data_IF_170778584758
#
_entry.id   IF_170778584758
#
_cell.length_a   1.000
_cell.length_b   1.000
_cell.length_c   1.000
_cell.angle_alpha   90.00
_cell.angle_beta   90.00
_cell.angle_gamma   90.00
#
_symmetry.space_group_name_H-M   'P 1'
#
loop_
_entity.id
_entity.type
_entity.pdbx_description
1 polymer ?
#
# COMPACT_ATOMS: atom_id res chain seq x y z
N UNK A 1 -10.96 55.77 -5.37
CA UNK A 1 -11.55 54.06 -5.56
C UNK A 1 -10.26 53.59 -5.42
N UNK A 2 -9.44 53.39 -4.78
CA UNK A 2 -8.08 52.45 -4.67
C UNK A 2 -8.17 51.36 -3.36
N UNK A 3 -9.17 51.36 -2.68
CA UNK A 3 -9.40 50.00 -1.76
C UNK A 3 -10.11 48.79 -1.95
N UNK A 4 -10.97 49.10 -3.22
CA UNK A 4 -11.23 47.29 -3.74
C UNK A 4 -10.49 47.20 -4.51
N UNK A 5 -9.40 47.13 -5.22
CA UNK A 5 -8.35 46.63 -5.76
C UNK A 5 -7.57 45.83 -5.19
N UNK A 6 -7.22 46.17 -4.07
CA UNK A 6 -6.35 45.37 -3.01
C UNK A 6 -6.80 44.29 -2.69
N UNK A 7 -8.30 44.59 -2.04
CA UNK A 7 -8.99 43.50 -1.70
C UNK A 7 -9.54 42.20 -2.28
N UNK A 8 -9.72 42.68 -3.60
CA UNK A 8 -10.02 41.51 -4.82
C UNK A 8 -8.42 40.60 -5.02
N UNK A 9 -7.38 41.78 -5.32
CA UNK A 9 -6.13 40.74 -5.48
C UNK A 9 -5.66 39.88 -4.83
N UNK A 10 -6.16 40.36 -3.46
CA UNK A 10 -6.27 39.34 -1.85
C UNK A 10 -6.87 37.78 -1.57
N UNK A 11 -8.17 38.25 -2.55
CA UNK A 11 -9.27 37.29 -2.10
C UNK A 11 -8.58 36.02 -3.79
N UNK A 12 -7.75 36.80 -4.96
CA UNK A 12 -7.62 35.80 -5.83
C UNK A 12 -6.91 34.91 -5.83
N UNK A 13 -5.47 35.54 -4.63
CA UNK A 13 -4.82 34.86 -3.88
C UNK A 13 -4.71 33.79 -2.97
N UNK A 14 -5.54 33.27 -2.52
CA UNK A 14 -6.11 33.06 -1.52
C UNK A 14 -7.08 31.70 -2.14
N UNK A 15 -7.68 32.39 -3.30
CA UNK A 15 -8.10 30.83 -4.12
C UNK A 15 -7.09 30.02 -5.36
N UNK A 16 -6.21 30.46 -5.02
CA UNK A 16 -5.15 29.99 -6.39
C UNK A 16 -3.96 29.10 -5.09
N UNK A 17 -4.34 29.06 -3.53
CA UNK A 17 -3.16 28.53 -2.51
C UNK A 17 -4.09 26.75 -2.60
N UNK A 18 -5.61 26.80 -3.01
CA UNK A 18 -6.08 25.68 -2.48
C UNK A 18 -6.26 24.26 -3.98
N UNK A 19 -5.13 24.31 -4.20
CA UNK A 19 -5.13 23.15 -5.67
C UNK A 19 -3.97 22.64 -5.68
N UNK A 20 -3.52 22.73 -4.98
CA UNK A 20 -2.49 21.59 -5.47
C UNK A 20 -3.06 20.03 -4.73
N UNK A 21 -3.54 19.74 -5.76
CA UNK A 21 -3.66 18.33 -5.70
C UNK A 21 -2.65 17.34 -6.36
N UNK A 22 -1.64 17.28 -6.09
CA UNK A 22 -0.69 16.44 -6.05
C UNK A 22 -0.71 14.92 -6.71
N UNK A 23 -1.34 14.78 -8.19
CA UNK A 23 -1.42 13.64 -8.72
C UNK A 23 -0.14 12.39 -8.48
N UNK A 24 -0.69 12.01 -7.29
CA UNK A 24 0.14 10.86 -6.78
C UNK A 24 -0.15 9.87 -8.02
N UNK A 25 1.38 9.81 -8.96
CA UNK A 25 1.11 8.87 -10.06
C UNK A 25 1.84 7.27 -9.07
N UNK A 26 0.41 6.84 -9.02
CA UNK A 26 0.38 5.19 -8.42
C UNK A 26 1.39 4.38 -8.58
N UNK A 27 2.54 4.78 -8.32
CA UNK A 27 4.17 3.33 -8.36
C UNK A 27 3.56 2.26 -7.97
N UNK A 28 4.17 1.30 -8.75
CA UNK A 28 4.06 -0.49 -7.91
C UNK A 28 4.75 0.12 -7.10
N UNK A 29 4.54 -1.11 -5.86
CA UNK A 29 5.28 -1.05 -4.59
C UNK A 29 5.14 -2.50 -4.54
N UNK A 30 6.14 -2.53 -3.78
CA UNK A 30 6.65 -4.49 -3.44
C UNK A 30 7.04 -4.58 -1.91
N UNK A 31 6.61 -5.05 -0.96
CA UNK A 31 7.38 -5.70 0.24
C UNK A 31 6.94 -7.26 0.52
N UNK A 32 7.79 -7.66 1.50
CA UNK A 32 7.70 -8.86 2.17
C UNK A 32 7.31 -9.27 2.97
N UNK A 33 6.62 -10.02 3.28
CA UNK A 33 5.50 -10.02 4.59
C UNK A 33 5.06 -12.05 5.05
N UNK A 34 4.96 -12.20 5.98
CA UNK A 34 4.81 -13.28 6.37
C UNK A 34 2.73 -13.53 6.37
N UNK A 35 2.62 -14.92 5.74
CA UNK A 35 1.31 -15.02 5.69
C UNK A 35 0.79 -15.41 6.99
N UNK A 36 -0.12 -14.83 7.57
CA UNK A 36 -1.05 -15.12 8.39
C UNK A 36 -1.70 -16.00 8.39
N UNK A 37 -3.03 -15.93 7.67
CA UNK A 37 -4.27 -16.53 8.05
C UNK A 37 -4.61 -16.23 5.82
N UNK A 38 -5.64 -16.79 5.65
CA UNK A 38 -5.91 -17.31 3.85
C UNK A 38 -7.05 -17.39 3.58
N UNK A 39 -8.12 -16.35 3.13
CA UNK A 39 -9.50 -16.51 2.68
C UNK A 39 -9.31 -16.52 1.05
N UNK A 40 -10.39 -16.90 0.95
CA UNK A 40 -11.07 -17.10 -0.44
C UNK A 40 -10.58 -16.19 -1.79
N UNK A 41 -10.27 -14.76 -0.98
CA UNK A 41 -10.32 -13.91 -2.00
C UNK A 41 -9.38 -12.87 -1.01
N UNK A 42 -8.86 -12.79 -0.01
CA UNK A 42 -7.62 -12.01 0.69
C UNK A 42 -6.52 -12.93 1.23
N UNK A 43 -5.86 -11.89 1.91
CA UNK A 43 -4.85 -13.19 2.46
C UNK A 43 -4.61 -11.91 3.56
N UNK A 44 -4.24 -12.43 4.87
CA UNK A 44 -3.83 -11.72 5.78
C UNK A 44 -2.16 -11.98 5.82
N UNK A 45 -1.64 -11.04 5.92
CA UNK A 45 0.11 -11.37 6.14
C UNK A 45 0.63 -9.96 6.87
N UNK A 46 1.48 -10.69 7.74
CA UNK A 46 2.27 -9.57 8.86
C UNK A 46 3.39 -8.67 7.95
N UNK A 47 3.97 -7.62 7.48
CA UNK A 47 5.10 -7.29 7.15
C UNK A 47 6.04 -7.66 7.66
N UNK A 48 7.31 -8.02 6.85
CA UNK A 48 8.27 -7.78 7.18
C UNK A 48 9.21 -6.99 8.31
N UNK A 49 10.26 -7.10 9.28
CA UNK A 49 10.84 -5.88 10.04
C UNK A 49 11.12 -4.90 9.14
N UNK A 50 11.46 -4.10 8.93
CA UNK A 50 11.99 -3.10 7.89
C UNK A 50 11.31 -2.87 6.46
N UNK A 51 9.87 -3.58 6.56
CA UNK A 51 9.00 -2.80 5.55
C UNK A 51 8.22 -1.60 5.74
N UNK A 52 7.93 -0.81 4.72
CA UNK A 52 7.90 0.82 5.06
C UNK A 52 6.02 0.26 4.91
N UNK A 53 5.52 -0.64 4.76
CA UNK A 53 3.95 -0.69 5.26
C UNK A 53 3.88 -1.47 6.33
N UNK A 54 4.83 -1.92 7.21
CA UNK A 54 4.48 -1.76 8.42
C UNK A 54 4.65 -0.63 9.95
N UNK A 55 4.76 0.48 8.60
CA UNK A 55 4.37 1.68 9.29
C UNK A 55 2.69 1.88 9.88
N UNK A 56 2.16 1.51 8.75
CA UNK A 56 0.34 1.95 8.47
C UNK A 56 -0.19 0.49 9.49
N UNK A 57 0.27 -0.66 9.82
CA UNK A 57 0.04 -1.65 10.47
C UNK A 57 0.71 -2.61 10.48
N UNK A 58 0.90 -3.86 11.66
CA UNK A 58 1.38 -5.70 11.42
C UNK A 58 1.06 -6.12 11.13
N UNK A 59 -0.86 -5.94 10.97
CA UNK A 59 -1.47 -6.96 10.01
C UNK A 59 -2.22 -5.94 9.39
N UNK A 60 -1.75 -6.60 7.55
CA UNK A 60 -2.25 -5.93 6.38
C UNK A 60 -3.29 -7.32 5.61
N UNK A 61 -4.41 -7.13 5.82
CA UNK A 61 -5.54 -7.31 4.60
C UNK A 61 -5.53 -7.48 3.39
N UNK A 62 -4.73 -8.27 2.30
CA UNK A 62 -4.30 -7.94 1.10
C UNK A 62 -5.15 -8.98 -0.09
N UNK A 63 -6.20 -7.99 -1.12
CA UNK A 63 -7.24 -8.41 -2.01
C UNK A 63 -6.07 -9.37 -2.82
N UNK A 64 -6.94 -10.47 -2.84
CA UNK A 64 -6.50 -11.69 -4.04
C UNK A 64 -7.01 -11.67 -5.46
N UNK A 65 -8.22 -10.66 -5.71
CA UNK A 65 -9.53 -10.62 -6.35
C UNK A 65 -9.58 -10.53 -7.72
N UNK A 66 -8.32 -9.61 -7.97
CA UNK A 66 -7.23 -8.66 -9.56
C UNK A 66 -6.57 -9.67 -9.99
N UNK A 67 -5.91 -11.03 -9.03
CA UNK A 67 -5.23 -12.09 -9.01
C UNK A 67 -5.67 -12.91 -10.04
N UNK A 68 -5.33 -12.82 -11.40
CA UNK A 68 -6.16 -14.64 -11.53
C UNK A 68 -5.30 -15.77 -11.40
N UNK A 69 -6.68 -16.91 -10.81
CA UNK A 69 -6.43 -17.88 -10.21
C UNK A 69 -5.04 -18.88 -10.78
N UNK A 70 -4.77 -19.15 -12.05
CA UNK A 70 -3.60 -19.63 -12.49
C UNK A 70 -2.08 -18.56 -12.18
N UNK A 71 -2.32 -17.33 -11.12
CA UNK A 71 -0.72 -16.47 -11.06
C UNK A 71 -0.93 -16.78 -9.37
N UNK A 72 -1.92 -16.81 -9.00
CA UNK A 72 -2.01 -16.94 -7.32
C UNK A 72 -1.14 -18.33 -7.13
N UNK A 73 0.04 -18.16 -6.12
CA UNK A 73 0.32 -19.21 -5.72
C UNK A 73 -0.52 -19.97 -4.53
N UNK A 74 -0.16 -20.88 -4.36
CA UNK A 74 -0.68 -21.77 -3.23
C UNK A 74 -0.03 -21.14 -1.89
N UNK A 75 -1.35 -21.03 -0.93
CA UNK A 75 -0.33 -20.27 -0.21
C UNK A 75 -1.06 -20.76 1.05
N UNK A 76 0.25 -20.87 2.06
CA UNK A 76 0.12 -21.15 3.62
C UNK A 76 0.35 -20.82 5.15
N UNK A 77 -0.44 -20.72 5.91
CA UNK A 77 -0.11 -19.53 7.20
C UNK A 77 1.55 -20.16 7.50
N UNK A 78 2.45 -19.19 7.82
CA UNK A 78 3.75 -18.88 7.78
C UNK A 78 4.85 -18.83 6.68
N UNK A 79 3.88 -19.14 5.75
CA UNK A 79 5.05 -18.71 4.26
C UNK A 79 4.99 -17.40 4.68
N UNK A 80 6.16 -17.08 3.60
CA UNK A 80 6.98 -15.81 3.31
C UNK A 80 6.89 -15.69 1.41
N UNK A 81 5.59 -14.17 1.69
CA UNK A 81 5.42 -14.10 0.58
C UNK A 81 6.11 -12.85 0.03
N UNK A 82 5.96 -11.76 -1.11
CA UNK A 82 5.88 -10.59 -1.51
C UNK A 82 4.78 -10.14 -2.68
N UNK A 83 4.33 -9.49 -1.71
CA UNK A 83 2.94 -8.35 -2.16
C UNK A 83 3.45 -7.37 -3.43
N UNK A 84 2.96 -7.34 -4.76
CA UNK A 84 2.93 -6.32 -5.48
C UNK A 84 2.29 -6.00 -5.57
N UNK A 85 1.70 -4.25 -5.48
CA UNK A 85 0.65 -3.43 -5.22
C UNK A 85 0.52 -2.26 -5.78
N UNK A 86 -0.17 -1.12 -6.19
CA UNK A 86 -0.27 -0.13 -6.37
C UNK A 86 -1.27 1.18 -5.10
N UNK A 87 -0.99 2.48 -5.11
CA UNK A 87 -2.12 2.90 -4.39
C UNK A 87 -1.50 3.11 -2.79
N UNK A 88 -2.41 3.25 -2.02
CA UNK A 88 -1.83 3.50 -0.28
C UNK A 88 -2.65 2.40 0.23
N UNK A 89 -1.62 2.36 1.70
CA UNK A 89 -2.73 1.55 2.03
C UNK A 89 -3.79 1.80 2.90
N UNK A 90 -4.80 1.28 3.24
CA UNK A 90 -6.13 2.02 3.67
C UNK A 90 -5.99 2.12 5.26
N UNK A 91 -5.75 2.76 5.78
CA UNK A 91 -5.71 3.18 7.08
C UNK A 91 -7.03 2.36 7.96
N UNK A 92 -7.35 1.26 8.77
CA UNK A 92 -8.07 0.46 9.12
C UNK A 92 -7.49 -0.28 9.75
N UNK A 93 -8.10 -1.25 10.74
CA UNK A 93 -7.84 -2.82 11.65
C UNK A 93 -7.74 -4.10 11.18
N UNK A 94 -7.81 -5.16 10.61
CA UNK A 94 -6.41 -4.75 9.76
C UNK A 94 -6.17 -3.58 8.61
N UNK A 95 -5.01 -3.28 8.54
CA UNK A 95 -4.97 -2.44 7.33
C UNK A 95 -5.45 -3.02 6.09
N UNK A 96 -5.32 -2.29 4.81
CA UNK A 96 -6.22 -3.03 3.42
C UNK A 96 -4.90 -2.42 2.21
N UNK A 97 -5.10 -3.67 1.98
CA UNK A 97 -4.71 -3.34 0.33
C UNK A 97 -5.20 -4.14 -1.17
N UNK A 98 -5.88 -3.32 -1.36
CA UNK A 98 -7.05 -2.95 -2.74
C UNK A 98 -6.45 -4.03 -4.14
N UNK A 99 -5.39 -3.12 -4.55
CA UNK A 99 -5.11 -2.63 -6.38
C UNK A 99 -3.65 -3.75 -5.80
N UNK A 100 -4.19 -4.97 -5.83
CA UNK A 100 -2.77 -6.04 -5.99
C UNK A 100 -2.83 -6.92 -7.30
N UNK A 101 -1.35 -6.69 -7.65
CA UNK A 101 -1.19 -7.24 -9.31
C UNK A 101 -0.20 -8.43 -9.15
N UNK A 102 0.49 -8.66 -7.87
CA UNK A 102 0.68 -10.44 -7.89
C UNK A 102 0.81 -10.57 -6.32
N UNK A 103 1.11 -11.66 -5.85
CA UNK A 103 1.76 -12.21 -4.76
C UNK A 103 2.57 -13.23 -4.70
N UNK A 104 3.87 -13.60 -4.17
CA UNK A 104 4.67 -14.44 -4.66
C UNK A 104 5.47 -15.14 -3.74
N UNK A 105 5.74 -16.24 -3.81
CA UNK A 105 6.28 -16.84 -2.93
C UNK A 105 7.45 -16.83 -2.80
N UNK A 106 8.42 -16.45 -1.68
CA UNK A 106 10.10 -16.09 -1.45
C UNK A 106 10.55 -16.85 -1.05
N UNK A 107 11.49 -17.60 -1.91
CA UNK A 107 12.28 -19.22 -1.52
C UNK A 107 13.44 -18.35 -0.63
N UNK A 108 13.67 -18.91 0.08
CA UNK A 108 14.55 -18.35 1.44
C UNK A 108 16.13 -19.35 0.59
N UNK A 109 16.81 -18.04 0.74
CA UNK A 109 18.17 -18.40 1.76
C UNK A 109 19.36 -17.58 2.05
N UNK A 110 19.07 -16.34 1.31
CA UNK A 110 20.21 -15.20 1.53
C UNK A 110 19.00 -14.15 2.02
N UNK A 111 18.27 -13.47 2.20
CA UNK A 111 17.22 -12.53 2.69
C UNK A 111 16.98 -12.03 4.29
N UNK A 112 16.86 -13.42 4.83
CA UNK A 112 16.36 -13.45 5.89
C UNK A 112 17.37 -12.98 6.69
N UNK A 113 19.14 -12.72 6.80
CA UNK A 113 19.92 -12.84 7.50
C UNK A 113 20.36 -10.85 7.60
N UNK A 114 19.28 -10.19 7.26
CA UNK A 114 18.86 -8.51 7.16
C UNK A 114 18.13 -8.37 8.02
N UNK A 115 17.03 -9.17 8.88
CA UNK A 115 16.17 -8.32 9.15
C UNK A 115 16.36 -9.18 10.76
N UNK A 116 17.39 -9.50 11.51
CA UNK A 116 17.76 -9.84 12.78
C UNK A 116 18.82 -8.65 12.87
#
# INVERSE_FOLDING_TARGET
>A
MKKGAAVILVFLCFLCLVVTSCAESASAQDFDAKVLEVFDHAVLVEPLAGEPERKSADQIMVSTVEIPADKLPLLEEGQLVRVAYSGSVAESYPAQIHEVFAVSLVENDAELKKAE
#
